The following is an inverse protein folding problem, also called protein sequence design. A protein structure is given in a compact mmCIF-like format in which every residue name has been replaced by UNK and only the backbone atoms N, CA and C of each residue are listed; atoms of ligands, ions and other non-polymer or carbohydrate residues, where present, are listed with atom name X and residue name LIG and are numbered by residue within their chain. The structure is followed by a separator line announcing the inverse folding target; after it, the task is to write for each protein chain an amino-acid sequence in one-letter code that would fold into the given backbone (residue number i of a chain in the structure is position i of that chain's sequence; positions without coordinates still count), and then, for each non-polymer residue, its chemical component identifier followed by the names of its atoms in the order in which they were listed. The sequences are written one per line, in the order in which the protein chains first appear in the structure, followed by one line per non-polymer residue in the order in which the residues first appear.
data_IF_783968175272
#
_entry.id   IF_783968175272
#
_cell.length_a   1.000
_cell.length_b   1.000
_cell.length_c   1.000
_cell.angle_alpha   90.00
_cell.angle_beta   90.00
_cell.angle_gamma   90.00
#
_symmetry.space_group_name_H-M   'P 1'
#
loop_
_entity.id
_entity.type
_entity.pdbx_description
1 polymer ?
#
# COMPACT_ATOMS: atom_id res chain seq x y z
N UNK A 1 -21.10 -7.89 -4.78
CA UNK A 1 -21.77 -8.05 -3.56
C UNK A 1 -20.69 -7.51 -2.93
N UNK A 2 -21.30 -5.92 -2.42
CA UNK A 2 -20.70 -5.28 -1.69
C UNK A 2 -21.00 -5.26 -0.33
N UNK A 3 -20.30 -6.24 0.73
CA UNK A 3 -20.44 -6.78 1.69
C UNK A 3 -20.40 -4.98 2.84
N UNK A 4 -21.70 -5.05 3.30
CA UNK A 4 -21.69 -3.27 4.18
C UNK A 4 -20.95 -3.57 5.24
N UNK A 5 -19.42 -3.15 5.17
CA UNK A 5 -19.03 -3.52 6.68
C UNK A 5 -19.12 -3.03 7.50
N UNK A 6 -19.05 -3.71 8.67
CA UNK A 6 -20.39 -2.32 10.32
C UNK A 6 -18.54 -1.33 10.94
N UNK A 7 -19.21 -0.85 11.73
CA UNK A 7 -18.02 0.08 12.26
C UNK A 7 -16.89 -0.10 12.42
N UNK A 8 -17.08 -1.47 13.29
CA UNK A 8 -15.92 -1.81 14.10
C UNK A 8 -14.60 -2.61 12.74
N UNK A 9 -15.56 -3.12 12.19
CA UNK A 9 -14.57 -3.72 10.44
C UNK A 9 -13.86 -2.09 10.29
N UNK A 10 -14.74 -1.36 10.02
CA UNK A 10 -13.88 0.24 9.08
C UNK A 10 -12.91 0.72 10.01
N UNK A 11 -13.22 0.55 11.24
CA UNK A 11 -12.38 1.46 12.09
C UNK A 11 -10.73 0.41 12.28
N UNK A 12 -10.75 -0.95 12.48
CA UNK A 12 -9.85 -1.87 12.06
C UNK A 12 -9.24 -1.68 11.02
N UNK A 13 -9.61 -1.66 9.60
CA UNK A 13 -8.94 -1.44 8.39
C UNK A 13 -8.63 -0.11 8.31
N UNK A 14 -9.07 0.85 9.00
CA UNK A 14 -8.36 2.02 8.77
C UNK A 14 -7.08 1.89 9.67
N UNK A 15 -7.41 1.57 10.42
CA UNK A 15 -5.80 1.43 11.81
C UNK A 15 -4.91 0.39 11.52
N UNK A 16 -5.06 -0.63 10.19
CA UNK A 16 -4.44 -1.54 9.74
C UNK A 16 -4.18 -0.38 8.13
N UNK A 17 -4.45 0.12 7.95
CA UNK A 17 -4.29 0.99 6.38
C UNK A 17 -3.01 2.29 6.91
N UNK A 18 -3.42 2.54 8.13
CA UNK A 18 -2.58 3.59 9.22
C UNK A 18 -1.34 3.24 8.63
N UNK A 19 -1.09 2.03 9.66
CA UNK A 19 0.13 1.05 10.59
C UNK A 19 0.91 0.79 9.48
N UNK A 20 0.43 0.44 8.27
CA UNK A 20 1.18 -0.37 7.13
C UNK A 20 1.87 1.12 6.64
N UNK A 21 1.19 2.29 6.20
CA UNK A 21 1.79 3.40 6.09
C UNK A 21 2.50 3.90 6.63
N UNK A 22 2.63 3.75 7.83
CA UNK A 22 3.61 4.14 8.73
C UNK A 22 4.88 2.95 9.14
N UNK A 23 4.92 2.26 8.29
CA UNK A 23 5.53 0.76 8.66
C UNK A 23 6.68 1.24 7.35
N UNK A 24 6.36 1.80 5.84
CA UNK A 24 6.77 2.28 4.85
C UNK A 24 7.62 3.73 5.39
N UNK A 25 7.31 4.29 6.43
CA UNK A 25 7.90 5.74 6.47
C UNK A 25 7.00 6.91 6.40
N UNK A 26 5.65 6.91 5.84
CA UNK A 26 4.63 7.89 5.05
C UNK A 26 4.69 8.23 6.40
N UNK A 27 4.96 10.22 6.34
CA UNK A 27 4.04 11.22 6.96
C UNK A 27 2.88 11.40 6.83
N UNK A 28 2.07 12.22 7.76
CA UNK A 28 0.62 12.39 7.59
C UNK A 28 0.34 12.91 6.77
N UNK A 29 1.30 13.81 5.91
CA UNK A 29 0.63 14.80 4.81
C UNK A 29 0.30 13.99 3.32
N UNK A 30 1.92 12.68 3.55
CA UNK A 30 2.03 11.79 2.50
C UNK A 30 0.68 11.16 1.97
N UNK A 31 0.18 10.19 3.77
CA UNK A 31 -0.95 9.86 3.87
C UNK A 31 -2.27 10.49 3.28
N UNK A 32 -2.45 11.38 3.54
CA UNK A 32 -3.27 11.98 2.93
C UNK A 32 -3.40 11.89 1.73
N UNK A 33 -2.38 12.62 1.26
CA UNK A 33 -2.31 12.90 -0.62
C UNK A 33 -2.46 11.50 -0.72
N UNK A 34 -1.91 10.16 -0.43
CA UNK A 34 -1.58 8.61 -1.03
C UNK A 34 -3.42 8.46 -1.10
N UNK A 35 -4.00 8.58 -0.25
CA UNK A 35 -5.19 8.32 0.32
C UNK A 35 -6.31 8.55 -0.22
N UNK A 36 -5.49 9.95 -1.42
CA UNK A 36 -6.88 11.24 -1.75
C UNK A 36 -7.94 11.27 -1.12
N UNK A 37 -7.81 11.74 0.14
CA UNK A 37 -8.97 12.02 1.31
C UNK A 37 -9.22 13.65 1.20
N UNK A 38 -9.98 13.86 1.09
CA UNK A 38 -10.76 15.34 1.21
C UNK A 38 -9.80 16.32 0.87
N UNK A 39 -9.70 17.71 0.28
CA UNK A 39 -9.50 18.59 0.48
C UNK A 39 -9.69 19.56 1.98
N UNK A 40 -8.83 19.98 2.55
CA UNK A 40 -8.96 20.11 3.55
C UNK A 40 -9.15 19.17 4.88
N UNK A 41 -8.76 18.23 4.32
CA UNK A 41 -8.23 17.31 5.78
C UNK A 41 -6.88 17.70 6.47
N UNK A 42 -6.69 17.88 7.57
CA UNK A 42 -5.65 18.82 8.57
C UNK A 42 -4.47 17.19 8.57
N UNK A 43 -3.41 17.18 8.87
CA UNK A 43 -2.89 16.32 9.31
C UNK A 43 -2.94 15.72 10.94
N UNK A 44 -3.61 16.68 11.03
CA UNK A 44 -4.04 16.47 12.82
C UNK A 44 -4.98 15.70 12.76
N UNK A 45 -6.06 14.91 11.27
CA UNK A 45 -6.86 14.35 11.33
C UNK A 45 -6.51 12.96 11.13
N UNK A 46 -5.27 12.04 10.79
CA UNK A 46 -4.63 11.19 10.50
C UNK A 46 -3.95 10.70 11.88
N UNK A 47 -4.42 11.85 13.14
CA UNK A 47 -4.34 11.16 14.59
C UNK A 47 -5.28 10.55 14.69
N UNK A 48 -7.03 11.07 14.19
CA UNK A 48 -7.74 10.78 14.93
C UNK A 48 -8.34 9.66 13.75
N UNK A 49 -7.93 8.83 12.97
CA UNK A 49 -7.97 7.89 12.08
C UNK A 49 -7.33 6.61 12.55
N UNK A 50 -6.28 7.26 12.84
CA UNK A 50 -5.38 5.92 14.07
C UNK A 50 -6.17 5.68 15.31
N UNK A 51 -7.08 6.35 16.13
CA UNK A 51 -7.68 6.43 17.40
C UNK A 51 -8.69 5.47 17.33
N UNK A 52 -10.11 6.09 16.37
CA UNK A 52 -11.18 5.78 16.50
C UNK A 52 -12.14 5.77 15.23
N UNK A 53 -11.67 6.94 14.57
CA UNK A 53 -12.25 7.29 13.31
C UNK A 53 -12.37 6.08 12.07
N UNK A 54 -13.40 5.70 11.37
CA UNK A 54 -13.24 5.16 10.13
C UNK A 54 -12.64 5.94 8.75
N UNK A 55 -12.08 5.62 7.93
CA UNK A 55 -11.87 6.62 6.66
C UNK A 55 -13.67 6.64 6.05
N UNK A 56 -13.38 7.75 5.31
CA UNK A 56 -14.71 8.05 4.40
C UNK A 56 -14.78 7.08 3.90
N UNK A 57 -16.55 6.40 3.42
CA UNK A 57 -16.59 6.13 2.07
C UNK A 57 -16.53 6.62 1.22
N UNK A 58 -15.52 6.50 0.43
CA UNK A 58 -15.02 6.56 -1.13
C UNK A 58 -14.71 5.78 -1.64
N UNK A 59 -15.82 5.42 -2.81
CA UNK A 59 -14.58 4.28 -4.18
C UNK A 59 -13.45 4.48 -4.38
N UNK A 60 -13.13 5.67 -4.89
CA UNK A 60 -11.65 5.99 -5.01
C UNK A 60 -10.85 5.95 -3.70
N UNK A 61 -10.92 5.97 -2.81
CA UNK A 61 -10.15 5.63 -1.47
C UNK A 61 -9.92 3.70 -1.39
N UNK A 62 -11.68 3.31 -1.43
CA UNK A 62 -11.88 1.63 -1.30
C UNK A 62 -10.48 0.92 -2.48
N UNK A 63 -10.68 1.43 -3.78
CA UNK A 63 -9.31 1.35 -4.75
C UNK A 63 -8.55 1.64 -4.36
N UNK A 64 -7.90 2.66 -3.81
CA UNK A 64 -6.56 2.64 -3.58
C UNK A 64 -6.22 1.05 -2.19
N UNK A 65 -7.01 0.99 -1.21
CA UNK A 65 -6.38 -0.10 0.08
C UNK A 65 -6.92 -1.19 -0.63
N UNK A 66 -7.71 -0.94 -1.43
CA UNK A 66 -7.54 -2.74 -2.15
C UNK A 66 -6.31 -2.94 -2.77
N UNK A 67 -5.94 -1.77 -3.49
CA UNK A 67 -4.41 -1.79 -4.38
C UNK A 67 -2.97 -1.73 -3.27
N UNK A 68 -3.54 -1.41 -2.02
CA UNK A 68 -2.44 -1.57 -0.80
C UNK A 68 -2.59 -2.43 -0.72
N UNK A 69 -3.47 -3.05 0.02
CA UNK A 69 -3.44 -4.69 0.75
C UNK A 69 -2.67 -5.19 -0.03
N UNK A 70 -2.83 -5.10 -1.61
CA UNK A 70 -2.43 -6.28 -2.45
C UNK A 70 -0.77 -6.10 -2.48
N UNK A 71 -0.12 -4.78 -2.02
CA UNK A 71 1.00 -4.96 -2.00
C UNK A 71 1.69 -4.97 -0.78
N UNK A 72 1.17 -5.28 0.30
CA UNK A 72 1.41 -5.13 1.36
C UNK A 72 1.46 -7.50 1.10
N UNK A 73 0.66 -7.78 0.64
CA UNK A 73 0.37 -9.10 0.52
C UNK A 73 1.49 -9.32 -0.04
N UNK A 74 1.69 -8.91 -1.67
CA UNK A 74 2.62 -9.21 -2.34
C UNK A 74 4.71 -9.28 -1.78
N UNK A 75 4.68 -7.85 -0.97
CA UNK A 75 5.46 -8.20 -0.58
C UNK A 75 5.75 -8.86 0.34
N UNK A 76 5.04 -9.45 1.64
CA UNK A 76 4.81 -10.20 2.68
C UNK A 76 5.23 -11.71 1.46
N UNK A 77 4.92 -11.91 0.75
CA UNK A 77 5.27 -13.22 -0.19
C UNK A 77 6.11 -13.41 -0.63
N UNK A 78 6.58 -11.99 -1.22
CA UNK A 78 8.34 -11.97 -2.07
C UNK A 78 9.31 -12.03 -0.43
N UNK A 79 9.08 -11.85 0.91
CA UNK A 79 9.93 -11.78 2.17
C UNK A 79 9.31 -12.27 2.93
N UNK A 80 8.94 -13.53 3.19
CA UNK A 80 8.17 -14.02 4.22
C UNK A 80 8.97 -14.48 5.36
N UNK A 81 10.13 -14.57 5.19
CA UNK A 81 11.22 -14.43 6.67
C UNK A 81 11.62 -12.82 7.14
N UNK A 82 11.37 -12.12 6.43
CA UNK A 82 12.20 -10.39 6.94
C UNK A 82 11.00 -9.62 6.28
N UNK A 83 9.92 -9.05 7.17
CA UNK A 83 9.08 -8.29 6.62
C UNK A 83 9.49 -6.82 6.70
N UNK A 84 10.68 -6.58 7.33
CA UNK A 84 11.80 -5.38 7.11
C UNK A 84 12.20 -5.10 5.71
N UNK A 85 12.55 -6.28 5.30
CA UNK A 85 12.96 -6.21 3.84
C UNK A 85 12.01 -5.61 2.70
N UNK A 86 10.87 -5.51 2.94
CA UNK A 86 9.10 -4.95 2.20
C UNK A 86 9.76 -3.18 2.57
N UNK A 87 9.60 -3.11 3.85
CA UNK A 87 10.09 -1.55 3.87
C UNK A 87 11.19 -1.44 3.18
N UNK A 88 12.26 -1.99 3.01
CA UNK A 88 13.71 -1.40 2.53
C UNK A 88 13.27 -1.33 1.11
N UNK A 89 12.48 -2.42 0.39
CA UNK A 89 12.45 -2.20 -0.91
C UNK A 89 11.52 -0.99 -1.00
N UNK A 90 10.27 -0.81 -0.06
CA UNK A 90 9.59 0.31 -1.02
C UNK A 90 10.62 1.71 -0.71
N UNK A 91 11.32 1.61 0.00
CA UNK A 91 12.05 3.08 0.25
C UNK A 91 13.36 3.24 -0.63
N UNK A 92 13.57 2.21 -1.59
CA UNK A 92 15.04 1.73 -2.15
C UNK A 92 14.44 1.87 -3.96
N UNK A 93 15.60 2.95 -4.48
CA UNK A 93 15.37 3.52 -5.97
C UNK A 93 15.60 2.01 -6.93
N UNK A 94 14.41 2.35 -7.35
CA UNK A 94 14.08 1.27 -8.84
C UNK A 94 14.10 1.93 -10.00
N UNK A 95 14.78 1.31 -10.74
CA UNK A 95 14.84 1.99 -12.08
C UNK A 95 13.68 1.34 -12.73
N UNK A 96 12.83 0.74 -12.64
CA UNK A 96 11.11 0.78 -13.08
C UNK A 96 10.33 2.09 -13.00
N UNK A 97 10.69 2.67 -12.05
CA UNK A 97 9.69 3.96 -11.44
C UNK A 97 10.80 5.21 -11.94
N UNK A 98 11.56 4.97 -12.78
CA UNK A 98 12.31 6.43 -13.79
C UNK A 98 13.32 6.76 -12.73
N UNK A 99 13.83 5.70 -11.69
CA UNK A 99 15.09 5.80 -10.57
C UNK A 99 14.13 6.35 -9.82
N UNK A 100 12.97 6.53 -9.07
CA UNK A 100 12.59 6.60 -7.45
C UNK A 100 12.19 5.20 -7.37
N UNK A 101 12.29 5.83 -5.89
CA UNK A 101 10.95 4.41 -5.11
C UNK A 101 10.20 4.24 -5.23
N UNK A 102 9.66 3.10 -4.83
CA UNK A 102 8.02 2.51 -5.23
C UNK A 102 7.28 3.54 -4.36
N UNK A 103 7.76 4.05 -3.66
CA UNK A 103 6.62 5.09 -2.38
C UNK A 103 6.51 6.02 -3.36
N UNK A 104 7.87 6.93 -3.45
CA UNK A 104 7.72 8.15 -4.24
C UNK A 104 6.79 8.20 -5.58
N UNK A 105 7.34 7.27 -6.17
CA UNK A 105 6.13 6.88 -7.55
C UNK A 105 4.66 6.85 -7.61
N UNK A 106 4.29 6.10 -5.90
CA UNK A 106 2.75 5.82 -5.53
C UNK A 106 2.26 7.17 -5.37
N UNK A 107 3.32 8.48 -4.66
CA UNK A 107 2.69 9.63 -3.98
C UNK A 107 2.76 11.01 -4.96
N UNK A 108 3.97 10.63 -6.12
CA UNK A 108 3.95 11.61 -7.22
C UNK A 108 2.83 11.68 -8.58
N UNK A 109 2.44 9.72 -8.54
CA UNK A 109 2.00 9.83 -9.72
C UNK A 109 0.37 8.90 -9.16
N UNK A 110 0.23 8.84 -7.66
CA UNK A 110 -1.42 8.58 -7.17
C UNK A 110 -1.49 7.41 -7.22
N UNK A 111 -2.53 7.29 -8.13
CA UNK A 111 -3.62 5.58 -8.23
C UNK A 111 -2.31 4.56 -9.12
N UNK A 112 -1.73 5.59 -10.34
CA UNK A 112 -1.26 5.53 -10.95
C UNK A 112 0.10 4.81 -11.07
N UNK A 113 0.96 5.00 -9.84
CA UNK A 113 1.54 4.39 -9.26
C UNK A 113 1.80 3.65 -8.36
N UNK A 114 0.79 3.54 -7.86
CA UNK A 114 0.18 2.31 -6.84
C UNK A 114 -0.16 1.01 -7.68
N UNK A 115 -0.65 1.33 -9.04
CA UNK A 115 -1.09 0.11 -9.38
C UNK A 115 0.22 -0.44 -10.02
N UNK A 116 1.18 0.99 -10.85
CA UNK A 116 2.45 0.45 -11.13
C UNK A 116 3.34 -0.57 -9.84
N UNK A 117 3.04 -0.41 -9.26
CA UNK A 117 4.16 -1.22 -7.73
C UNK A 117 3.63 -2.08 -7.69
N UNK A 118 1.77 -2.26 -7.45
CA UNK A 118 1.07 -3.63 -7.33
C UNK A 118 1.89 -4.59 -8.70
N UNK A 119 1.30 -4.48 -9.74
CA UNK A 119 1.85 -5.02 -10.85
C UNK A 119 3.26 -5.45 -10.80
N UNK A 120 4.01 -4.53 -10.25
CA UNK A 120 5.81 -4.85 -10.54
C UNK A 120 6.19 -5.68 -9.82
N UNK A 121 5.36 -6.16 -7.96
CA UNK A 121 5.61 -6.96 -7.44
C UNK A 121 4.60 -7.83 -7.77
N UNK A 122 3.50 -8.16 -8.17
CA UNK A 122 2.77 -9.25 -8.55
C UNK A 122 3.78 -10.39 -10.28
N UNK A 123 3.87 -9.22 -11.34
CA UNK A 123 5.20 -10.23 -11.83
C UNK A 123 6.41 -10.62 -11.25
N UNK A 124 7.10 -9.78 -10.50
CA UNK A 124 8.25 -10.47 -10.11
C UNK A 124 7.64 -11.83 -9.03
N UNK A 125 7.25 -11.97 -8.27
CA UNK A 125 6.63 -12.80 -7.72
C UNK A 125 5.88 -14.10 -8.79
N UNK A 126 5.47 -13.78 -9.98
CA UNK A 126 4.93 -14.55 -10.43
C UNK A 126 6.28 -15.44 -11.62
N UNK A 127 7.58 -14.78 -11.68
CA UNK A 127 8.34 -15.06 -11.90
C UNK A 127 9.27 -15.90 -11.10
N UNK A 128 9.07 -15.47 -9.54
CA UNK A 128 9.71 -16.25 -8.78
C UNK A 128 9.07 -17.65 -8.55
N UNK A 129 8.02 -17.49 -8.46
CA UNK A 129 6.58 -19.11 -8.56
C UNK A 129 7.42 -19.85 -9.68
N UNK A 130 7.20 -19.61 -10.62
CA UNK A 130 7.41 -19.72 -12.36
C UNK A 130 8.56 -20.54 -11.93
N UNK A 131 9.71 -19.84 -11.87
CA UNK A 131 11.08 -19.72 -11.73
C UNK A 131 11.57 -21.19 -10.85
N UNK A 132 10.66 -21.40 -10.29
CA UNK A 132 11.07 -22.88 -8.89
C UNK A 132 10.51 -24.13 -9.78
N UNK A 133 10.06 -24.25 -11.37
CA UNK A 133 9.23 -25.47 -11.33
C UNK A 133 10.09 -25.85 -12.60
N UNK A 134 11.75 -25.03 -13.02
CA UNK A 134 12.60 -25.38 -14.20
C UNK A 134 14.04 -26.01 -13.68
N UNK A 135 13.47 -27.71 -13.09
CA UNK A 135 14.89 -28.41 -12.97
C UNK A 135 14.92 -28.96 -14.88
N UNK A 136 16.13 -28.50 -15.40
CA UNK A 136 16.49 -30.03 -16.11
C UNK A 136 17.85 -30.50 -15.25
N UNK A 137 17.47 -31.59 -15.11
CA UNK A 137 18.23 -32.69 -14.98
C UNK A 137 17.48 -34.01 -14.94
#
# INVERSE_FOLDING_TARGET
MTQKMNLEDRIALTRAIVGLLDSWGLGAAEQIALLALPEGTRPGAVRQYRQSTPFPESAQLMERIEHLIGIADALRTSYPHNAHMGNIWMNRVNHRFDNRTPLRAMLEDGLGGIIAVRTHLDCAYDWHISGSGAKPG
#
